data_IF_275432849294
#
_entry.id   IF_275432849294
#
_cell.length_a   1.000
_cell.length_b   1.000
_cell.length_c   1.000
_cell.angle_alpha   90.00
_cell.angle_beta   90.00
_cell.angle_gamma   90.00
#
_symmetry.space_group_name_H-M   'P 1'
#
loop_
_entity.id
_entity.type
_entity.pdbx_description
1 polymer ?
#
# COMPACT_ATOMS: atom_id res chain seq x y z
N UNK A 1 -9.33 -15.60 -19.61
CA UNK A 1 -8.50 -14.36 -18.96
C UNK A 1 -9.28 -13.61 -17.87
N UNK A 2 -8.91 -13.15 -17.12
CA UNK A 2 -9.56 -12.03 -15.72
C UNK A 2 -8.52 -11.01 -16.00
N UNK A 3 -9.43 -9.61 -16.66
CA UNK A 3 -8.71 -8.57 -15.98
C UNK A 3 -9.27 -7.57 -14.60
N UNK A 4 -8.88 -7.63 -13.98
CA UNK A 4 -9.35 -6.28 -12.86
C UNK A 4 -8.27 -5.36 -11.92
N UNK A 5 -8.68 -4.76 -10.74
CA UNK A 5 -7.71 -3.51 -10.26
C UNK A 5 -8.00 -3.95 -9.04
N UNK A 6 -7.03 -4.02 -8.12
CA UNK A 6 -6.97 -4.17 -6.57
C UNK A 6 -8.29 -4.06 -5.54
N UNK A 7 -9.20 -2.86 -6.44
CA UNK A 7 -10.05 -2.54 -5.39
C UNK A 7 -11.67 -3.26 -6.26
N UNK A 8 -11.34 -3.87 -7.20
CA UNK A 8 -12.27 -4.81 -7.67
C UNK A 8 -12.45 -6.22 -6.91
N UNK A 9 -14.02 -6.23 -5.77
CA UNK A 9 -14.07 -7.28 -5.43
C UNK A 9 -13.93 -9.09 -5.32
N UNK A 10 -12.77 -9.35 -6.26
CA UNK A 10 -12.76 -10.62 -6.42
C UNK A 10 -11.50 -11.45 -5.94
N UNK A 11 -12.35 -12.45 -5.42
CA UNK A 11 -11.68 -13.01 -4.21
C UNK A 11 -10.52 -14.44 -4.86
N UNK A 12 -9.45 -13.94 -5.05
CA UNK A 12 -8.59 -14.45 -5.43
C UNK A 12 -8.11 -16.08 -4.91
N UNK A 13 -8.08 -15.81 -4.02
CA UNK A 13 -7.72 -17.13 -2.70
C UNK A 13 -8.86 -17.83 -3.65
N UNK A 14 -10.01 -17.57 -2.97
CA UNK A 14 -11.72 -19.02 -3.15
C UNK A 14 -11.60 -18.95 -4.61
N UNK A 15 -11.13 -18.48 -5.59
CA UNK A 15 -10.64 -19.16 -7.46
C UNK A 15 -9.75 -19.90 -7.54
N UNK A 16 -8.58 -19.75 -6.55
CA UNK A 16 -7.40 -20.44 -6.56
C UNK A 16 -7.84 -21.86 -6.11
N UNK A 17 -8.16 -21.54 -4.66
CA UNK A 17 -8.69 -23.17 -4.03
C UNK A 17 -9.28 -23.86 -4.76
N UNK A 18 -10.46 -23.11 -5.42
CA UNK A 18 -11.69 -24.22 -6.25
C UNK A 18 -10.91 -24.31 -7.49
N UNK A 19 -9.76 -24.24 -8.30
CA UNK A 19 -9.22 -24.52 -9.32
C UNK A 19 -9.63 -23.78 -10.62
N UNK A 20 -10.34 -23.13 -10.29
CA UNK A 20 -10.68 -21.96 -11.38
C UNK A 20 -9.51 -21.09 -12.16
N UNK A 21 -8.63 -21.17 -11.29
CA UNK A 21 -7.54 -20.14 -11.89
C UNK A 21 -6.16 -21.31 -12.19
N UNK A 22 -5.02 -20.97 -13.50
CA UNK A 22 -3.95 -21.34 -13.99
C UNK A 22 -2.88 -20.60 -12.86
N UNK A 23 -2.19 -21.52 -12.19
CA UNK A 23 -0.71 -21.32 -11.86
C UNK A 23 0.09 -21.14 -13.06
N UNK A 24 0.40 -19.44 -12.37
CA UNK A 24 1.09 -18.89 -13.86
C UNK A 24 2.80 -19.59 -13.85
N UNK A 25 3.46 -19.87 -12.86
CA UNK A 25 4.47 -20.45 -12.79
C UNK A 25 4.90 -21.83 -13.97
N UNK A 26 3.48 -22.40 -14.02
CA UNK A 26 3.73 -23.41 -14.76
C UNK A 26 3.82 -22.90 -16.81
N UNK A 27 3.62 -21.64 -16.67
CA UNK A 27 3.87 -21.05 -18.24
C UNK A 27 4.87 -19.91 -18.06
N UNK A 28 5.77 -19.36 -16.68
CA UNK A 28 6.76 -19.02 -17.00
C UNK A 28 7.63 -19.87 -16.80
N UNK A 29 7.72 -20.91 -16.87
CA UNK A 29 9.19 -21.92 -16.54
C UNK A 29 9.35 -22.78 -17.62
N UNK A 30 8.13 -22.21 -18.85
CA UNK A 30 7.84 -23.29 -19.99
C UNK A 30 8.51 -21.95 -20.81
N UNK A 31 8.39 -20.73 -21.12
CA UNK A 31 8.71 -20.08 -21.27
C UNK A 31 10.02 -19.38 -21.86
N UNK A 32 10.77 -19.10 -23.11
CA UNK A 32 11.81 -18.66 -23.60
C UNK A 32 12.63 -17.38 -23.41
N UNK A 33 11.21 -16.71 -23.18
CA UNK A 33 12.11 -15.04 -23.45
C UNK A 33 11.52 -14.22 -22.62
N UNK A 34 10.55 -15.09 -21.46
CA UNK A 34 10.78 -14.21 -19.79
C UNK A 34 10.78 -15.37 -18.81
N UNK A 35 11.48 -15.13 -17.08
CA UNK A 35 11.70 -16.17 -16.57
C UNK A 35 11.58 -15.62 -15.54
N UNK A 36 11.45 -16.18 -14.27
CA UNK A 36 11.59 -15.73 -13.14
C UNK A 36 11.95 -14.75 -12.01
N UNK A 37 13.66 -14.84 -12.55
CA UNK A 37 14.77 -14.01 -12.52
C UNK A 37 14.67 -12.43 -13.12
N UNK A 38 13.77 -12.26 -14.29
CA UNK A 38 13.47 -11.13 -15.03
C UNK A 38 12.43 -9.90 -13.96
N UNK A 39 12.18 -10.69 -12.86
CA UNK A 39 10.79 -9.98 -11.89
C UNK A 39 11.50 -9.28 -10.88
N UNK A 40 11.56 -8.13 -10.31
CA UNK A 40 12.19 -7.70 -8.86
C UNK A 40 11.42 -8.56 -7.82
N UNK A 41 12.04 -9.27 -6.86
CA UNK A 41 11.87 -10.44 -6.53
C UNK A 41 10.73 -10.04 -5.40
N UNK A 42 10.80 -8.96 -4.40
CA UNK A 42 9.81 -8.39 -3.82
C UNK A 42 8.32 -8.53 -4.59
N UNK A 43 8.38 -7.92 -5.67
CA UNK A 43 7.21 -7.50 -6.51
C UNK A 43 6.63 -9.08 -6.98
N UNK A 44 7.89 -10.00 -7.61
CA UNK A 44 7.06 -11.75 -7.96
C UNK A 44 6.94 -12.30 -6.68
N UNK A 45 7.32 -12.17 -5.30
CA UNK A 45 7.14 -12.46 -4.08
C UNK A 45 5.70 -12.06 -3.43
N UNK A 46 5.25 -11.11 -3.79
CA UNK A 46 4.08 -10.19 -3.18
C UNK A 46 2.81 -10.87 -4.08
N UNK A 47 2.97 -11.50 -5.08
CA UNK A 47 1.87 -11.90 -6.06
C UNK A 47 1.83 -13.32 -5.99
N UNK A 48 2.64 -13.96 -4.94
CA UNK A 48 2.86 -15.73 -4.59
C UNK A 48 1.84 -15.61 -3.53
N UNK A 49 0.99 -16.60 -3.61
CA UNK A 49 0.22 -17.58 -2.68
C UNK A 49 0.82 -18.69 -2.28
N UNK A 50 1.37 -19.23 -1.37
CA UNK A 50 1.74 -20.52 -1.22
C UNK A 50 2.82 -21.09 -2.51
N UNK A 51 3.79 -20.79 -3.10
CA UNK A 51 4.82 -20.50 -4.11
C UNK A 51 3.72 -20.62 -5.29
N UNK A 52 2.78 -20.30 -5.80
CA UNK A 52 1.84 -20.36 -6.73
C UNK A 52 1.70 -18.99 -7.20
N UNK A 53 1.82 -18.83 -8.13
CA UNK A 53 1.23 -17.42 -9.08
C UNK A 53 0.38 -17.38 -9.71
N UNK A 54 -0.93 -17.41 -9.27
CA UNK A 54 -2.58 -16.71 -9.80
C UNK A 54 -2.93 -15.74 -10.62
N UNK A 55 -1.83 -14.74 -9.97
CA UNK A 55 -1.99 -13.35 -10.42
C UNK A 55 -0.81 -12.68 -11.11
N UNK A 56 -0.47 -11.63 -12.55
CA UNK A 56 0.05 -11.05 -12.68
C UNK A 56 -0.33 -9.71 -13.20
N UNK A 57 0.29 -8.68 -12.86
CA UNK A 57 0.50 -7.13 -13.07
C UNK A 57 1.52 -6.68 -14.21
N UNK A 58 1.30 -5.68 -14.89
CA UNK A 58 2.69 -4.92 -15.67
C UNK A 58 3.34 -4.11 -15.03
N UNK A 59 2.59 -3.82 -13.87
CA UNK A 59 2.73 -2.13 -12.85
C UNK A 59 2.76 -2.58 -11.59
N UNK A 60 3.66 -1.74 -10.26
CA UNK A 60 3.32 -1.61 -9.43
C UNK A 60 3.83 -0.38 -9.19
N UNK A 61 2.79 -0.18 -7.86
CA UNK A 61 2.97 1.20 -6.89
C UNK A 61 3.83 0.27 -5.77
N UNK A 62 3.64 1.89 -4.48
CA UNK A 62 3.79 1.49 -3.11
C UNK A 62 3.53 2.47 -2.93
N UNK A 63 2.86 2.12 -1.27
CA UNK A 63 2.09 2.77 -0.30
C UNK A 63 3.07 2.85 0.95
N UNK A 64 2.81 4.43 1.37
CA UNK A 64 4.27 4.25 2.27
C UNK A 64 3.37 5.50 3.14
N UNK A 65 4.24 5.33 4.52
CA UNK A 65 3.70 6.80 5.51
C UNK A 65 5.44 6.95 5.77
N UNK A 66 5.63 8.83 5.24
CA UNK A 66 7.08 9.42 5.71
C UNK A 66 6.59 9.86 7.09
N UNK A 67 7.34 9.89 7.50
CA UNK A 67 8.18 11.21 8.74
C UNK A 67 9.46 11.87 8.58
N UNK A 68 9.21 13.06 9.71
CA UNK A 68 10.63 13.51 9.84
C UNK A 68 11.53 12.91 10.93
N UNK A 69 13.03 12.63 10.48
CA UNK A 69 13.43 11.75 11.62
C UNK A 69 13.06 12.78 12.46
N UNK A 70 13.61 11.92 14.31
CA UNK A 70 13.30 12.04 15.39
C UNK A 70 12.00 12.66 15.49
N UNK A 71 10.95 12.09 14.79
CA UNK A 71 9.68 12.25 14.91
C UNK A 71 9.02 11.36 16.38
N UNK A 72 9.61 9.74 15.77
CA UNK A 72 9.86 8.73 16.98
C UNK A 72 10.96 8.78 17.96
N UNK A 73 11.14 8.08 18.89
CA UNK A 73 12.53 7.72 19.53
C UNK A 73 12.64 6.49 19.17
N UNK A 74 13.94 6.25 19.06
CA UNK A 74 14.50 5.13 18.10
C UNK A 74 13.96 4.18 19.03
N UNK A 75 13.58 3.83 20.06
CA UNK A 75 12.72 2.29 20.89
C UNK A 75 11.45 2.52 20.84
N UNK A 76 10.54 3.36 19.57
CA UNK A 76 9.31 3.33 19.98
C UNK A 76 8.74 2.37 18.59
N UNK A 77 8.10 1.79 18.91
CA UNK A 77 7.30 0.79 18.02
C UNK A 77 6.49 1.59 17.36
N UNK A 78 6.01 1.29 15.73
CA UNK A 78 5.59 2.05 14.79
C UNK A 78 4.44 1.29 14.83
N UNK A 79 2.67 1.78 14.98
CA UNK A 79 1.67 1.63 15.15
C UNK A 79 0.87 2.38 15.25
N UNK A 80 -0.46 2.23 15.76
CA UNK A 80 -1.26 3.15 15.70
C UNK A 80 -1.71 3.92 17.34
N UNK A 81 -1.13 3.13 18.17
CA UNK A 81 -0.63 3.19 19.49
C UNK A 81 -0.13 4.78 19.40
N UNK A 82 1.08 4.22 18.60
CA UNK A 82 2.27 5.77 18.46
C UNK A 82 1.57 6.64 17.63
N UNK A 83 0.74 6.30 16.97
CA UNK A 83 0.13 7.57 15.94
C UNK A 83 -0.83 8.08 16.59
N UNK A 84 -1.63 7.20 17.58
CA UNK A 84 -2.59 8.25 18.22
C UNK A 84 -1.66 9.15 19.96
N UNK A 85 -0.48 8.54 19.86
CA UNK A 85 0.17 9.41 20.95
C UNK A 85 0.63 10.80 20.47
N UNK A 86 1.33 10.74 19.10
CA UNK A 86 1.50 11.54 18.45
C UNK A 86 0.89 12.96 18.30
N UNK A 87 -0.37 12.42 18.40
CA UNK A 87 -1.25 13.81 18.10
C UNK A 87 -1.38 13.94 19.34
N UNK A 88 -1.58 13.42 20.49
CA UNK A 88 -1.38 13.90 22.05
C UNK A 88 -0.47 14.84 22.62
N UNK A 89 0.75 14.40 21.60
CA UNK A 89 2.14 14.91 22.29
C UNK A 89 2.26 16.27 21.31
N UNK A 90 1.42 16.39 20.15
CA UNK A 90 1.57 17.79 19.45
C UNK A 90 0.15 17.94 19.05
N UNK A 91 -0.64 18.32 20.29
CA UNK A 91 -1.80 18.85 20.68
C UNK A 91 -2.14 20.00 19.17
N UNK A 92 -3.07 19.96 18.37
CA UNK A 92 -3.28 20.67 17.53
C UNK A 92 -3.03 20.31 15.90
N UNK A 93 -2.26 20.02 16.35
CA UNK A 93 -1.42 19.37 15.00
C UNK A 93 -2.42 18.64 13.85
N UNK A 94 -1.86 18.61 12.11
CA UNK A 94 -2.71 17.49 11.73
C UNK A 94 -1.90 16.28 11.78
N UNK A 95 -2.35 14.81 11.40
CA UNK A 95 -1.97 14.07 11.50
C UNK A 95 -1.26 13.84 9.84
N UNK A 96 -1.93 13.63 8.76
CA UNK A 96 -1.48 14.38 7.70
C UNK A 96 -1.75 15.75 7.09
N UNK A 97 -1.11 15.93 5.80
CA UNK A 97 -1.17 17.10 4.70
C UNK A 97 -2.92 16.87 4.11
N UNK A 98 -3.52 16.61 4.06
CA UNK A 98 -4.59 15.70 3.30
C UNK A 98 -5.35 14.67 4.30
N UNK A 99 -6.20 15.16 5.07
CA UNK A 99 -6.86 14.11 5.88
C UNK A 99 -8.48 14.26 5.80
N UNK A 100 -8.91 13.26 6.11
CA UNK A 100 -10.76 13.28 6.38
C UNK A 100 -10.40 11.47 7.55
N UNK A 101 -11.36 11.74 8.32
CA UNK A 101 -11.44 10.39 9.08
C UNK A 101 -12.22 9.18 8.38
N UNK A 102 -13.18 9.50 7.29
CA UNK A 102 -13.60 8.40 6.21
C UNK A 102 -12.44 7.52 5.75
N UNK A 103 -11.44 9.11 5.33
CA UNK A 103 -10.59 8.39 3.97
C UNK A 103 -9.48 7.46 5.12
N UNK A 104 -9.31 8.10 5.94
CA UNK A 104 -7.61 7.19 6.93
C UNK A 104 -8.15 5.74 7.84
N UNK A 105 -9.55 6.30 7.59
CA UNK A 105 -10.42 4.51 8.47
C UNK A 105 -10.61 3.46 7.44
N UNK A 106 -10.42 3.84 5.34
CA UNK A 106 -10.48 3.08 4.85
C UNK A 106 -9.14 2.65 4.33
N UNK A 107 -7.87 3.86 4.23
CA UNK A 107 -6.98 3.01 3.92
C UNK A 107 -6.27 2.25 5.31
N UNK A 108 -6.06 2.50 6.54
CA UNK A 108 -5.77 2.01 7.68
C UNK A 108 -6.24 0.38 7.75
N UNK A 109 -7.97 0.27 7.46
CA UNK A 109 -8.03 -0.75 7.29
C UNK A 109 -7.62 -1.71 6.05
N UNK A 110 -7.55 -1.18 4.92
CA UNK A 110 -6.66 -1.68 3.50
C UNK A 110 -5.40 -2.02 3.88
N UNK A 111 -4.69 -1.48 4.39
CA UNK A 111 -3.38 -1.16 4.11
C UNK A 111 -2.72 -2.27 6.06
N UNK A 112 -3.66 -2.23 7.30
CA UNK A 112 -3.33 -2.89 8.19
C UNK A 112 -3.83 -3.83 8.47
N UNK A 113 -5.12 -4.45 8.08
CA UNK A 113 -6.27 -5.18 8.49
C UNK A 113 -5.65 -6.13 9.02
N UNK A 114 -4.43 -7.04 8.60
CA UNK A 114 -3.58 -8.21 8.80
C UNK A 114 -2.77 -8.41 10.41
N UNK A 115 -2.85 -6.81 10.82
CA UNK A 115 -2.69 -6.32 12.58
C UNK A 115 -3.71 -7.21 13.29
N UNK A 116 -4.96 -7.15 12.90
CA UNK A 116 -5.91 -7.25 13.54
C UNK A 116 -7.03 -8.74 12.76
N UNK A 117 -6.54 -9.23 11.91
CA UNK A 117 -7.39 -10.41 11.61
C UNK A 117 -6.55 -11.13 10.15
N UNK A 118 -6.33 -12.33 10.59
CA UNK A 118 -5.42 -13.16 9.91
C UNK A 118 -6.81 -14.21 9.24
N UNK A 119 -6.49 -14.23 8.22
CA UNK A 119 -7.75 -14.98 6.78
C UNK A 119 -7.04 -16.33 7.09
N UNK A 120 -6.08 -16.83 6.88
CA UNK A 120 -5.97 -18.17 7.33
C UNK A 120 -6.07 -18.97 8.45
N UNK A 121 -5.56 -18.56 9.40
CA UNK A 121 -6.11 -19.12 11.03
C UNK A 121 -7.19 -18.47 11.56
N UNK A 122 -7.97 -17.69 11.31
CA UNK A 122 -9.19 -16.77 11.43
C UNK A 122 -8.58 -16.71 13.05
N UNK A 123 -7.57 -16.17 13.45
CA UNK A 123 -7.24 -15.05 14.69
C UNK A 123 -7.54 -13.80 14.28
N UNK A 124 -8.72 -13.12 15.24
CA UNK A 124 -8.77 -11.93 15.31
C UNK A 124 -8.82 -11.03 16.46
N UNK A 125 -8.00 -10.30 16.49
CA UNK A 125 -7.95 -9.06 17.55
C UNK A 125 -7.88 -7.70 17.66
N UNK A 126 -9.31 -7.71 17.56
CA UNK A 126 -10.21 -6.19 17.29
C UNK A 126 -10.35 -5.86 18.47
N UNK A 127 -10.05 -6.16 19.79
CA UNK A 127 -10.09 -5.88 21.27
C UNK A 127 -8.95 -5.46 21.63
N UNK A 128 -7.62 -5.50 21.04
CA UNK A 128 -6.59 -4.61 21.04
C UNK A 128 -6.30 -3.23 21.29
N UNK A 129 -5.22 -2.82 22.37
CA UNK A 129 -5.51 -1.52 22.52
C UNK A 129 -5.23 -1.25 21.29
N UNK A 130 -4.36 -1.43 20.04
CA UNK A 130 -3.73 -0.88 19.04
C UNK A 130 -4.64 -0.49 18.49
N UNK A 131 -5.70 -1.42 18.21
CA UNK A 131 -6.81 -1.48 17.25
C UNK A 131 -8.27 -0.29 18.15
N UNK A 132 -8.26 -0.27 18.92
CA UNK A 132 -9.46 0.87 19.69
C UNK A 132 -8.26 2.34 19.75
N UNK A 133 -7.06 2.21 19.87
CA UNK A 133 -6.53 3.71 19.88
C UNK A 133 -5.96 4.04 18.01
N UNK A 134 -6.42 3.18 17.20
CA UNK A 134 -6.94 2.93 15.54
C UNK A 134 -8.10 3.66 15.67
N UNK A 135 -9.67 3.52 16.11
CA UNK A 135 -10.39 4.17 15.98
C UNK A 135 -10.68 5.58 17.09
N UNK A 136 -9.91 5.70 17.89
CA UNK A 136 -9.76 7.12 18.86
C UNK A 136 -8.93 8.32 17.81
N UNK A 137 -7.79 7.76 17.17
CA UNK A 137 -7.11 8.22 16.34
C UNK A 137 -8.20 9.04 14.97
N UNK A 138 -8.76 8.00 14.30
CA UNK A 138 -9.70 8.14 13.06
C UNK A 138 -11.07 9.04 14.18
N UNK A 139 -11.36 8.94 14.89
CA UNK A 139 -12.38 9.96 15.56
C UNK A 139 -11.92 11.61 15.91
N UNK A 140 -10.22 11.52 15.86
CA UNK A 140 -9.95 12.85 15.99
C UNK A 140 -9.32 13.71 14.54
N UNK A 141 -9.83 12.79 13.98
CA UNK A 141 -9.58 13.28 12.24
C UNK A 141 -10.19 14.40 12.18
N UNK A 142 -10.66 15.47 11.37
CA UNK A 142 -11.34 15.83 10.56
C UNK A 142 -12.76 14.98 10.02
N UNK A 143 -14.31 15.32 10.02
CA UNK A 143 -15.16 14.68 9.30
C UNK A 143 -15.74 14.94 7.50
N UNK A 144 -14.73 16.49 7.14
CA UNK A 144 -14.82 16.78 6.37
C UNK A 144 -12.88 17.09 5.47
N UNK A 145 -13.00 16.80 4.88
CA UNK A 145 -11.80 17.06 3.63
C UNK A 145 -11.23 18.17 4.17
N UNK A 146 -10.12 17.81 4.29
CA UNK A 146 -8.35 18.83 4.77
C UNK A 146 -7.71 19.08 4.34
N UNK A 147 -6.55 19.97 3.36
CA UNK A 147 -5.89 19.59 2.93
C UNK A 147 -5.47 20.81 2.73
N UNK A 148 -3.68 20.72 2.97
CA UNK A 148 -2.27 21.73 3.10
C UNK A 148 -2.28 22.13 1.97
N UNK A 149 -2.19 23.16 1.03
CA UNK A 149 -1.32 23.83 -0.30
C UNK A 149 0.44 22.99 0.03
N UNK A 150 0.46 22.83 -1.17
CA UNK A 150 1.59 21.55 -1.16
C UNK A 150 2.94 23.02 -0.90
N UNK A 151 3.14 24.60 -0.76
CA UNK A 151 3.66 25.04 -0.97
C UNK A 151 4.07 25.67 0.48
N UNK A 152 3.17 25.17 1.41
CA UNK A 152 2.78 25.37 2.97
C UNK A 152 3.11 24.03 3.81
N UNK A 153 3.33 22.84 3.13
CA UNK A 153 3.53 21.61 3.47
C UNK A 153 4.86 21.59 4.39
N UNK A 154 5.67 22.30 3.81
CA UNK A 154 7.04 21.88 4.45
C UNK A 154 7.63 22.98 5.65
N UNK A 155 6.54 24.10 5.51
CA UNK A 155 6.98 25.00 7.03
C UNK A 155 6.29 24.51 7.68
N UNK A 156 5.10 23.44 7.19
CA UNK A 156 3.99 22.67 8.62
C UNK A 156 5.04 21.49 9.02
N UNK A 157 5.21 20.74 8.30
CA UNK A 157 6.20 19.91 9.13
C UNK A 157 7.57 20.08 9.77
N UNK A 158 8.40 21.56 9.73
CA UNK A 158 9.13 22.15 10.73
C UNK A 158 8.96 22.46 11.77
N UNK A 159 7.30 22.75 11.67
CA UNK A 159 6.80 23.67 12.80
C UNK A 159 5.60 22.42 13.70
N UNK A 160 6.26 21.48 13.15
CA UNK A 160 5.27 19.85 13.72
C UNK A 160 3.57 20.47 14.07
N UNK A 161 3.25 21.16 12.67
CA UNK A 161 1.86 21.55 12.70
C UNK A 161 1.10 20.40 11.47
N UNK A 162 2.10 19.55 10.50
CA UNK A 162 1.79 18.74 10.34
C UNK A 162 2.94 17.89 10.63
N UNK A 163 2.54 16.40 10.92
CA UNK A 163 3.49 15.39 11.55
C UNK A 163 3.73 14.28 10.48
N UNK A 164 3.01 14.16 9.54
CA UNK A 164 3.16 13.13 8.24
C UNK A 164 2.53 13.44 7.13
N UNK A 165 3.63 12.41 5.97
CA UNK A 165 2.82 12.48 4.57
C UNK A 165 2.52 11.20 4.30
N UNK A 166 1.32 11.10 3.60
CA UNK A 166 1.09 9.65 3.43
C UNK A 166 1.14 9.68 1.80
N UNK A 167 1.18 8.68 1.00
CA UNK A 167 1.65 8.38 -0.18
C UNK A 167 0.99 6.63 -0.79
N UNK A 168 -0.48 7.24 -1.14
CA UNK A 168 -1.14 5.72 -2.21
C UNK A 168 -0.76 5.41 -3.22
N UNK A 169 0.75 6.19 -3.44
CA UNK A 169 1.05 5.83 -4.99
C UNK A 169 2.74 6.27 -5.08
N UNK A 170 3.54 6.02 -4.63
CA UNK A 170 4.80 6.57 -4.85
C UNK A 170 5.34 6.03 -6.04
N UNK A 171 5.88 6.80 -6.42
CA UNK A 171 6.62 7.09 -8.40
C UNK A 171 7.83 7.90 -8.37
N UNK A 172 8.10 8.09 -9.57
CA UNK A 172 9.39 8.89 -9.86
C UNK A 172 8.65 9.91 -10.08
N UNK A 173 7.93 10.43 -9.90
CA UNK A 173 6.75 11.84 -9.60
C UNK A 173 7.07 12.19 -8.09
N UNK A 174 6.05 11.49 -7.13
CA UNK A 174 5.78 11.33 -5.94
C UNK A 174 7.04 11.55 -5.06
N UNK A 175 8.06 10.95 -5.09
CA UNK A 175 9.24 11.07 -4.66
C UNK A 175 10.10 12.56 -4.73
N UNK A 176 9.77 13.18 -6.04
CA UNK A 176 10.11 14.57 -5.85
C UNK A 176 9.43 15.50 -5.81
N UNK A 177 8.08 15.05 -5.05
CA UNK A 177 7.06 16.07 -3.98
C UNK A 177 7.21 15.98 -2.89
N UNK A 178 7.69 14.91 -2.61
CA UNK A 178 8.26 14.18 -1.41
C UNK A 178 9.33 14.92 -0.95
N UNK A 179 10.61 14.90 -1.65
CA UNK A 179 11.59 16.16 -1.62
C UNK A 179 11.53 17.70 -1.14
N UNK A 180 10.77 17.98 -2.04
CA UNK A 180 10.01 19.07 -1.92
C UNK A 180 9.48 19.39 -0.37
N UNK A 181 8.27 18.50 0.04
CA UNK A 181 7.91 18.82 1.33
C UNK A 181 8.65 18.67 2.77
N UNK A 182 9.56 17.95 1.88
CA UNK A 182 10.49 17.45 3.12
C UNK A 182 12.18 18.72 2.29
N UNK A 183 12.03 19.21 2.08
CA UNK A 183 13.24 20.31 2.16
C UNK A 183 13.87 20.84 3.13
N UNK A 184 15.24 20.11 3.63
CA UNK A 184 16.30 20.37 4.89
C UNK A 184 15.34 19.63 5.67
N UNK A 185 14.43 18.79 5.82
CA UNK A 185 14.04 17.83 6.85
C UNK A 185 14.56 16.39 6.51
N UNK A 186 15.44 15.74 7.26
CA UNK A 186 15.27 14.20 7.27
C UNK A 186 14.28 13.56 7.55
N UNK A 187 14.08 12.36 6.30
CA UNK A 187 13.04 11.70 6.28
C UNK A 187 13.21 10.39 6.75
N UNK A 188 12.11 9.51 7.03
CA UNK A 188 11.83 8.29 7.55
C UNK A 188 10.62 7.64 7.13
N UNK A 189 10.93 6.53 6.08
CA UNK A 189 9.77 5.83 5.52
C UNK A 189 9.57 5.10 6.70
N UNK A 190 8.27 5.37 7.28
CA UNK A 190 7.71 4.26 8.28
C UNK A 190 6.53 3.05 7.58
N UNK A 191 6.28 3.36 6.19
CA UNK A 191 5.23 2.45 6.11
C UNK A 191 3.68 2.75 6.61
N UNK A 192 2.76 1.88 6.57
CA UNK A 192 1.81 1.50 7.18
C UNK A 192 1.96 0.44 8.16
N UNK A 193 1.50 0.64 9.36
CA UNK A 193 0.90 -0.15 10.51
C UNK A 193 0.87 -1.62 10.15
N UNK A 194 1.77 -2.61 10.30
CA UNK A 194 1.13 -3.71 9.38
C UNK A 194 2.57 -5.15 10.31
N UNK A 195 1.82 -6.47 9.82
CA UNK A 195 2.57 -7.55 10.44
C UNK A 195 4.20 -7.36 9.88
N UNK A 196 4.48 -7.06 9.00
CA UNK A 196 5.52 -6.64 7.75
C UNK A 196 6.73 -5.87 8.28
N UNK A 197 6.09 -4.87 9.25
CA UNK A 197 6.83 -3.94 9.43
C UNK A 197 7.64 -3.28 8.45
N UNK A 198 7.37 -3.08 7.10
CA UNK A 198 8.04 -2.99 6.11
C UNK A 198 7.75 -1.47 5.96
N UNK A 199 8.45 -0.53 5.11
CA UNK A 199 8.95 0.77 5.17
C UNK A 199 7.95 1.16 4.04
N UNK A 200 7.36 -0.09 2.76
CA UNK A 200 6.47 0.26 2.17
C UNK A 200 5.53 -1.04 1.85
N UNK A 201 4.59 -1.04 1.30
CA UNK A 201 3.82 -1.80 0.61
C UNK A 201 3.67 -1.71 -0.51
N UNK A 202 3.06 -2.44 -1.74
CA UNK A 202 3.20 -3.41 -2.86
C UNK A 202 1.89 -3.28 -3.22
N UNK A 203 1.52 -2.45 -4.12
CA UNK A 203 0.02 -2.56 -4.62
C UNK A 203 0.27 -2.59 -6.64
N UNK A 204 -0.61 -3.76 -6.56
CA UNK A 204 -0.84 -3.81 -8.16
C UNK A 204 -2.02 -3.33 -8.83
N UNK A 205 -1.85 -2.68 -9.74
CA UNK A 205 -2.90 -1.93 -10.72
C UNK A 205 -2.82 -3.02 -12.20
N UNK A 206 -3.98 -3.11 -12.68
CA UNK A 206 -4.03 -3.61 -14.02
C UNK A 206 -4.00 -5.14 -13.93
N UNK A 207 -4.24 -5.97 -12.98
CA UNK A 207 -3.73 -7.17 -12.62
C UNK A 207 -4.99 -8.24 -13.79
N UNK A 208 -4.11 -9.67 -13.90
CA UNK A 208 -4.74 -10.08 -14.89
C UNK A 208 -4.46 -11.62 -14.27
N UNK A 209 -5.39 -13.01 -14.39
CA UNK A 209 -5.67 -13.89 -14.57
C UNK A 209 -5.73 -14.79 -15.67
N UNK A 210 -5.21 -16.01 -15.57
CA UNK A 210 -6.21 -16.95 -16.44
C UNK A 210 -6.66 -17.88 -15.90
N UNK A 211 -8.20 -18.56 -16.52
CA UNK A 211 -8.46 -19.39 -16.15
C UNK A 211 -7.74 -21.17 -16.40
N UNK A 212 -8.02 -21.47 -15.37
CA UNK A 212 -7.88 -22.91 -15.76
C UNK A 212 -8.83 -24.02 -16.99
N UNK A 213 -9.78 -23.53 -16.59
CA UNK A 213 -10.95 -23.77 -17.50
C UNK A 213 -10.75 -22.90 -18.98
N UNK A 214 -9.74 -22.64 -19.26
CA UNK A 214 -9.74 -22.61 -20.94
C UNK A 214 -9.28 -23.14 -21.67
N UNK A 215 -10.04 -23.59 -22.93
CA UNK A 215 -9.40 -24.03 -24.00
C UNK A 215 -8.72 -24.01 -24.74
N UNK A 216 -8.00 -22.16 -24.53
CA UNK A 216 -6.81 -21.54 -25.23
C UNK A 216 -5.83 -20.94 -24.42
N UNK A 217 -5.31 -21.37 -23.43
CA UNK A 217 -4.53 -21.15 -22.42
C UNK A 217 -3.41 -20.87 -23.33
N UNK A 218 -2.63 -21.02 -24.59
CA UNK A 218 -1.75 -20.65 -25.02
C UNK A 218 -1.96 -19.57 -25.49
N UNK A 219 -2.62 -19.34 -26.03
CA UNK A 219 -3.15 -18.21 -26.72
C UNK A 219 -3.41 -16.73 -25.41
N UNK A 220 -3.92 -17.19 -24.50
CA UNK A 220 -4.09 -16.13 -23.16
C UNK A 220 -3.04 -15.60 -22.48
N UNK A 221 -2.00 -17.13 -22.41
CA UNK A 221 -0.48 -16.62 -22.27
C UNK A 221 0.36 -15.73 -23.05
N UNK A 222 -0.01 -16.32 -24.63
CA UNK A 222 1.17 -14.96 -25.31
C UNK A 222 0.30 -13.57 -25.10
N UNK A 223 -0.86 -13.10 -25.07
CA UNK A 223 -1.55 -12.18 -24.88
C UNK A 223 -1.10 -11.56 -23.17
N UNK A 224 -1.46 -12.38 -22.38
CA UNK A 224 -0.63 -11.57 -21.08
C UNK A 224 0.81 -11.05 -21.34
N UNK A 225 1.68 -12.16 -21.85
CA UNK A 225 2.98 -11.72 -21.93
C UNK A 225 3.07 -10.86 -22.65
N UNK A 226 2.87 -10.60 -23.67
CA UNK A 226 3.10 -9.67 -24.33
C UNK A 226 1.78 -7.97 -23.75
N UNK A 227 1.13 -8.25 -23.26
CA UNK A 227 0.62 -6.85 -22.15
C UNK A 227 1.84 -6.87 -21.16
N UNK A 228 2.38 -7.33 -20.41
CA UNK A 228 3.54 -7.31 -19.61
C UNK A 228 4.79 -7.12 -20.34
N UNK A 229 5.06 -7.09 -21.35
CA UNK A 229 6.54 -6.79 -21.84
C UNK A 229 6.11 -5.45 -22.80
N UNK A 230 4.89 -5.16 -23.09
CA UNK A 230 4.85 -3.53 -23.97
C UNK A 230 3.77 -2.79 -23.13
N UNK A 231 3.64 -2.96 -21.97
CA UNK A 231 2.89 -2.05 -21.70
C UNK A 231 3.33 -0.70 -20.92
N UNK A 232 3.18 0.01 -21.19
CA UNK A 232 3.21 1.96 -20.57
C UNK A 232 3.12 1.99 -19.57
N UNK A 233 3.86 1.55 -18.37
CA UNK A 233 3.21 1.65 -17.38
C UNK A 233 3.04 3.15 -17.00
N UNK A 234 1.78 2.99 -16.08
CA UNK A 234 2.01 4.44 -15.45
C UNK A 234 2.40 4.86 -13.52
N UNK A 235 2.86 3.72 -13.60
CA UNK A 235 3.41 3.17 -12.03
C UNK A 235 5.19 2.56 -12.14
N UNK A 236 5.20 1.90 -11.43
CA UNK A 236 6.78 1.30 -12.24
C UNK A 236 6.70 -0.15 -12.80
N UNK A 237 7.52 -0.58 -13.65
CA UNK A 237 7.50 -1.79 -14.22
C UNK A 237 8.29 -2.96 -13.46
N UNK A 238 7.12 -4.43 -13.19
CA UNK A 238 7.54 -5.18 -12.59
C UNK A 238 8.93 -5.96 -12.62
N UNK A 239 9.25 -5.98 -14.03
CA UNK A 239 10.43 -6.87 -14.75
C UNK A 239 11.83 -5.42 -14.18
N UNK A 240 12.69 -6.53 -13.55
CA UNK A 240 13.53 -5.76 -12.98
C UNK A 240 14.47 -4.61 -13.92
N UNK A 241 14.92 -4.89 -15.28
CA UNK A 241 15.45 -4.11 -16.61
C UNK A 241 15.08 -2.73 -16.68
N UNK A 242 13.46 -2.95 -16.86
CA UNK A 242 12.68 -2.19 -17.18
C UNK A 242 12.64 -1.00 -16.21
N UNK A 243 11.99 -1.55 -14.87
CA UNK A 243 12.75 -0.80 -13.84
C UNK A 243 13.64 0.32 -13.64
N UNK A 244 14.96 -0.32 -13.61
CA UNK A 244 16.30 0.30 -13.72
C UNK A 244 16.18 1.11 -15.02
N UNK A 245 15.68 0.79 -16.53
CA UNK A 245 15.66 1.37 -17.17
C UNK A 245 14.77 2.78 -16.97
N UNK A 246 13.84 2.73 -16.61
CA UNK A 246 12.99 3.66 -16.31
C UNK A 246 13.36 4.73 -15.16
N UNK A 247 13.97 4.12 -13.94
CA UNK A 247 14.82 5.47 -13.40
C UNK A 247 16.04 5.74 -14.24
N UNK A 248 16.49 5.07 -15.25
CA UNK A 248 18.00 5.93 -15.84
C UNK A 248 17.22 6.45 -16.96
N UNK A 249 16.07 6.26 -17.40
CA UNK A 249 15.48 7.54 -18.20
C UNK A 249 15.06 8.95 -17.12
N UNK A 250 14.03 8.82 -16.02
CA UNK A 250 14.34 10.12 -15.26
C UNK A 250 15.40 10.61 -14.56
N UNK A 251 16.23 10.05 -14.71
CA UNK A 251 17.72 10.51 -14.43
C UNK A 251 18.80 11.58 -15.35
N UNK A 252 18.31 11.23 -16.50
CA UNK A 252 18.34 11.96 -17.87
C UNK A 252 17.49 12.47 -18.62
N UNK A 253 16.18 12.82 -18.12
CA UNK A 253 15.15 13.39 -18.88
C UNK A 253 15.31 14.58 -19.26
N UNK A 254 16.47 15.65 -18.62
CA UNK A 254 16.62 17.20 -19.20
C UNK A 254 18.13 17.04 -19.26
N UNK A 255 18.11 17.72 -20.38
CA UNK A 255 19.51 18.51 -20.32
C UNK A 255 20.23 19.09 -19.47
N UNK A 256 21.76 18.37 -19.37
CA UNK A 256 22.32 19.67 -18.09
C UNK A 256 22.47 20.74 -18.20
N UNK A 257 21.87 21.35 -16.61
CA UNK A 257 21.68 23.32 -16.85
C UNK A 257 20.27 23.70 -17.12
N UNK A 258 19.38 22.55 -17.47
CA UNK A 258 18.41 23.09 -17.70
C UNK A 258 17.78 22.69 -16.47
N UNK A 259 17.65 24.09 -15.41
CA UNK A 259 17.00 23.73 -14.11
C UNK A 259 15.57 24.12 -14.22
N UNK A 260 14.64 23.27 -14.45
CA UNK A 260 13.01 23.97 -14.70
C UNK A 260 12.81 24.60 -13.41
N UNK A 261 12.01 25.89 -13.56
CA UNK A 261 11.85 26.56 -12.05
C UNK A 261 10.30 25.90 -11.21
N UNK A 262 9.92 24.14 -11.41
CA UNK A 262 9.35 23.87 -10.80
C UNK A 262 10.40 22.40 -10.49
N UNK A 263 10.64 22.01 -9.67
CA UNK A 263 11.20 20.68 -8.88
C UNK A 263 10.61 19.74 -9.79
N UNK A 264 9.38 19.04 -10.17
CA UNK A 264 8.97 17.82 -10.96
C UNK A 264 9.36 18.48 -12.27
N UNK A 265 10.19 19.28 -12.67
CA UNK A 265 10.50 19.34 -13.94
C UNK A 265 12.36 19.02 -13.89
N UNK A 266 12.81 18.49 -13.14
CA UNK A 266 14.33 18.06 -13.19
C UNK A 266 13.96 16.67 -13.06
N UNK A 267 15.52 16.77 -13.23
CA UNK A 267 16.21 14.99 -13.16
C UNK A 267 15.79 14.42 -12.21
N UNK A 268 15.47 12.81 -11.87
CA UNK A 268 15.87 12.05 -10.45
C UNK A 268 17.11 12.32 -10.52
N UNK A 269 17.71 12.60 -9.14
CA UNK A 269 18.85 12.30 -8.03
C UNK A 269 19.47 10.91 -8.31
N UNK A 270 20.41 10.24 -7.96
CA UNK A 270 20.71 9.29 -7.60
C UNK A 270 20.56 8.31 -6.23
N UNK A 271 20.38 9.97 -5.70
CA UNK A 271 19.89 9.84 -3.96
C UNK A 271 17.92 9.13 -3.93
N UNK A 272 17.29 9.88 -5.27
CA UNK A 272 15.75 9.25 -5.26
C UNK A 272 16.00 8.56 -5.52
N UNK A 273 16.85 7.40 -6.75
CA UNK A 273 16.45 6.45 -7.26
C UNK A 273 17.26 5.74 -6.45
N UNK A 274 18.23 5.45 -5.74
CA UNK A 274 18.45 4.23 -5.01
C UNK A 274 17.50 4.65 -3.61
N UNK A 275 16.75 5.64 -3.18
CA UNK A 275 15.68 5.24 -2.34
C UNK A 275 14.07 4.40 -2.97
N UNK A 276 14.22 4.63 -4.30
CA UNK A 276 12.81 3.73 -4.84
C UNK A 276 13.40 2.41 -5.05
N UNK A 277 14.83 2.03 -5.21
CA UNK A 277 15.23 1.25 -5.21
C UNK A 277 15.17 0.09 -3.87
N UNK A 278 15.83 0.61 -2.87
CA UNK A 278 15.52 0.36 -1.55
C UNK A 278 14.26 -0.20 -1.72
N UNK A 279 13.12 0.62 -1.33
CA UNK A 279 11.68 0.76 -1.39
C UNK A 279 11.12 -0.91 -1.99
N UNK A 280 11.25 -0.36 -3.22
CA UNK A 280 11.00 -1.54 -4.09
C UNK A 280 11.44 -2.79 -3.79
N UNK A 281 13.02 -3.08 -3.62
CA UNK A 281 13.13 -4.90 -2.93
C UNK A 281 13.02 -4.98 -1.35
N UNK A 282 12.66 -4.15 -0.65
CA UNK A 282 12.15 -4.38 0.96
C UNK A 282 10.89 -4.45 0.89
N UNK A 283 9.96 -3.92 0.31
CA UNK A 283 8.26 -3.96 0.49
C UNK A 283 7.86 -5.12 0.68
N UNK A 284 7.19 -5.18 1.61
CA UNK A 284 5.96 -6.54 1.34
C UNK A 284 4.60 -6.31 0.49
N UNK A 285 4.00 -7.35 0.32
CA UNK A 285 3.09 -6.99 -0.87
C UNK A 285 1.47 -7.01 0.19
N UNK A 286 1.08 -6.31 -0.42
CA UNK A 286 -0.16 -5.90 0.21
C UNK A 286 -0.68 -7.19 0.01
N UNK A 287 -1.49 -7.79 1.05
CA UNK A 287 -2.87 -8.95 1.55
C UNK A 287 -3.89 -8.55 1.23
N UNK A 288 -4.78 -8.69 0.37
CA UNK A 288 -6.02 -8.67 -0.24
C UNK A 288 -6.77 -9.38 1.11
N UNK A 289 -7.86 -8.36 1.82
CA UNK A 289 -8.23 -8.46 2.81
C UNK A 289 -10.10 -9.19 2.67
N UNK A 290 -10.52 -10.09 3.44
CA UNK A 290 -11.71 -10.42 3.70
C UNK A 290 -13.04 -9.36 3.59
N UNK A 291 -13.10 -8.66 2.55
CA UNK A 291 -14.56 -7.93 2.24
C UNK A 291 -15.60 -8.31 2.80
N UNK A 292 -16.01 -9.35 3.64
CA UNK A 292 -16.82 -9.20 4.75
C UNK A 292 -16.60 -8.61 5.93
N UNK A 293 -15.49 -9.33 6.69
CA UNK A 293 -14.75 -8.45 7.71
C UNK A 293 -14.46 -6.89 7.59
N UNK A 294 -13.99 -6.89 6.08
CA UNK A 294 -13.64 -5.23 6.34
C UNK A 294 -15.24 -4.34 6.42
N UNK A 295 -16.05 -4.76 5.67
CA UNK A 295 -17.57 -4.38 5.70
C UNK A 295 -18.24 -4.05 7.08
N UNK A 296 -17.81 -5.36 8.12
CA UNK A 296 -18.23 -5.59 9.31
C UNK A 296 -17.84 -4.39 10.03
N UNK A 297 -16.29 -4.38 10.15
CA UNK A 297 -15.23 -3.37 10.78
C UNK A 297 -15.52 -1.73 10.24
N UNK A 298 -15.71 -1.47 9.41
CA UNK A 298 -15.91 -0.48 8.55
C UNK A 298 -17.48 0.20 8.95
N UNK A 299 -18.32 -0.48 8.77
CA UNK A 299 -19.49 -0.42 9.85
C UNK A 299 -19.69 0.22 11.08
N UNK A 300 -18.95 -0.67 11.54
CA UNK A 300 -19.29 -0.27 13.37
C UNK A 300 -18.19 0.79 13.43
N UNK A 301 -16.68 0.90 13.07
CA UNK A 301 -16.29 2.21 13.19
C UNK A 301 -16.89 3.48 12.73
N UNK A 302 -17.53 3.46 11.98
CA UNK A 302 -18.34 4.78 11.21
C UNK A 302 -19.22 5.02 12.47
N UNK A 303 -19.98 3.96 12.84
CA UNK A 303 -21.06 4.20 14.14
C UNK A 303 -20.35 4.84 15.15
N UNK A 304 -19.03 4.41 15.70
CA UNK A 304 -18.23 4.90 16.69
C UNK A 304 -17.70 6.38 16.43
N UNK A 305 -17.14 6.61 14.74
CA UNK A 305 -16.97 7.92 14.35
C UNK A 305 -18.09 9.11 14.76
N UNK A 306 -19.31 8.50 14.29
CA UNK A 306 -20.30 9.31 14.60
C UNK A 306 -21.05 9.13 15.84
N UNK A 307 -20.46 9.32 17.10
CA UNK A 307 -21.06 9.14 18.41
C UNK A 307 -22.05 8.67 18.81
N UNK A 308 -22.20 7.30 18.83
CA UNK A 308 -22.91 6.14 18.56
C UNK A 308 -22.90 5.57 19.74
N UNK A 309 -21.60 4.98 20.21
CA UNK A 309 -20.81 3.60 20.96
C UNK A 309 -19.43 4.75 21.25
N UNK A 310 -18.94 3.40 22.28
CA UNK A 310 -17.52 3.93 22.81
C UNK A 310 -16.63 3.23 21.94
N UNK A 311 -15.29 3.58 22.06
CA UNK A 311 -14.43 2.92 20.74
C UNK A 311 -14.03 1.33 21.56
N UNK A 312 -14.39 1.04 22.93
CA UNK A 312 -14.56 -0.34 23.81
C UNK A 312 -15.54 -1.07 22.98
N UNK A 313 -16.94 -0.59 23.37
CA UNK A 313 -18.24 -1.19 23.02
C UNK A 313 -17.90 -1.61 20.80
N UNK A 314 -17.64 -0.74 20.30
CA UNK A 314 -17.15 -0.93 18.85
C UNK A 314 -16.35 -1.70 18.44
N UNK A 315 -15.17 -2.23 19.19
CA UNK A 315 -14.22 -3.48 19.28
C UNK A 315 -14.59 -4.64 19.72
N UNK A 316 -15.63 -4.54 20.50
CA UNK A 316 -16.00 -5.93 21.38
C UNK A 316 -17.54 -5.97 20.25
N UNK A 317 -18.05 -5.24 19.72
CA UNK A 317 -19.01 -5.55 18.75
C UNK A 317 -18.36 -6.37 17.15
N UNK A 318 -17.30 -5.65 16.73
CA UNK A 318 -16.91 -5.93 16.33
C UNK A 318 -16.02 -7.56 15.90
N UNK A 319 -15.31 -7.76 16.84
CA UNK A 319 -14.54 -9.03 17.76
C UNK A 319 -16.00 -10.14 17.30
N UNK A 320 -16.97 -9.45 17.79
CA UNK A 320 -17.93 -10.71 18.00
C UNK A 320 -18.31 -10.81 17.07
N UNK A 321 -19.21 -9.99 16.04
CA UNK A 321 -19.38 -10.03 14.56
C UNK A 321 -18.56 -11.16 13.92
N UNK A 322 -16.92 -10.61 13.51
CA UNK A 322 -15.94 -11.06 12.59
C UNK A 322 -15.95 -12.57 13.36
N UNK A 323 -15.69 -12.98 14.60
CA UNK A 323 -16.01 -14.06 15.34
C UNK A 323 -16.81 -15.24 14.33
N UNK A 324 -18.16 -14.45 14.70
CA UNK A 324 -19.36 -15.00 14.00
C UNK A 324 -18.91 -15.63 12.69
N UNK A 325 -18.95 -14.81 11.86
CA UNK A 325 -18.52 -14.91 10.41
C UNK A 325 -17.23 -15.68 10.17
N UNK A 326 -16.51 -15.80 10.85
CA UNK A 326 -15.40 -16.95 10.74
C UNK A 326 -15.75 -18.26 11.33
N UNK A 327 -17.17 -18.48 12.41
CA UNK A 327 -17.25 -19.80 12.62
C UNK A 327 -18.40 -20.05 11.88
N UNK A 328 -18.89 -19.46 11.00
CA UNK A 328 -20.11 -19.65 10.03
C UNK A 328 -19.22 -20.35 8.63
N UNK A 329 -18.23 -20.02 8.32
CA UNK A 329 -17.34 -20.57 7.66
C UNK A 329 -16.55 -21.87 7.56
N UNK A 330 -16.39 -22.30 8.99
CA UNK A 330 -16.04 -23.39 9.11
C UNK A 330 -17.14 -24.78 8.54
#
# INVERSE_FOLDING_TARGET
MFWFNIDDNLDIDNLADKGILTDLYTCIDKDGDIGREDFIPSVLSSLEDDGRLYVMAPEFKLVTIVGSEGLLNADEDWNFTTMYELLEKYSGAQLFAREKNSFELERFLKYSMDLFYDKDTGECSFESDDFINMLKLVQTLPDTYTSVPDDEINDKLKKKEVLLEELDSMDIINIKMLDMHFDNIEKVYLGYPSKSHASAQIVFDNNMAMSAMSENQAAAWEFMKYYLTNFEPSGMPVFEDKFEAQLYAAMHEYEDGVKGHNPLSSNLTSQQADTLRELAYTASGYKQYDMAVYNIVYEEAMSFISGQSSAAEAAAIIQNRVQLYIDEKK
#
